data_IF_344498385301
#
_entry.id   IF_344498385301
#
_cell.length_a   1.000
_cell.length_b   1.000
_cell.length_c   1.000
_cell.angle_alpha   90.00
_cell.angle_beta   90.00
_cell.angle_gamma   90.00
#
_symmetry.space_group_name_H-M   'P 1'
#
loop_
_entity.id
_entity.type
_entity.pdbx_description
1 polymer ?
#
# COMPACT_ATOMS: atom_id res chain seq x y z
N UNK A 1 -11.07 32.45 -5.37
CA UNK A 1 -10.81 32.14 -3.92
C UNK A 1 -9.54 31.69 -5.20
N UNK A 2 -8.30 31.58 -4.75
CA UNK A 2 -7.36 31.02 -5.33
C UNK A 2 -6.73 29.23 -4.50
N UNK A 3 -6.41 28.58 -4.97
CA UNK A 3 -5.88 27.16 -4.51
C UNK A 3 -4.48 27.89 -3.87
N UNK A 4 -4.29 27.65 -3.02
CA UNK A 4 -3.29 27.54 -1.87
C UNK A 4 -1.92 26.65 -2.58
N UNK A 5 -0.64 27.29 -3.63
CA UNK A 5 0.39 26.78 -3.53
C UNK A 5 1.08 25.05 -3.43
N UNK A 6 1.10 24.50 -4.12
CA UNK A 6 1.60 23.34 -4.30
C UNK A 6 3.11 23.76 -5.12
N UNK A 7 4.08 24.50 -3.66
CA UNK A 7 5.08 25.08 -4.05
C UNK A 7 6.20 24.91 -3.23
N UNK A 8 7.21 23.67 -3.69
CA UNK A 8 8.12 23.06 -2.52
C UNK A 8 8.62 21.90 -3.38
N UNK A 9 10.21 22.06 -4.18
CA UNK A 9 11.03 21.17 -4.09
C UNK A 9 10.67 19.28 -4.22
N UNK A 10 10.22 18.76 -5.55
CA UNK A 10 9.91 17.46 -5.27
C UNK A 10 10.56 16.40 -4.52
N UNK A 11 11.24 16.43 -3.52
CA UNK A 11 11.59 15.27 -2.55
C UNK A 11 10.48 14.82 -1.45
N UNK A 12 9.53 14.18 -1.74
CA UNK A 12 8.64 13.35 -0.98
C UNK A 12 9.14 13.35 0.49
N UNK A 13 7.60 13.43 1.03
CA UNK A 13 8.66 13.18 2.86
C UNK A 13 9.21 11.53 2.88
N UNK A 14 10.21 11.13 3.26
CA UNK A 14 10.88 10.58 2.88
C UNK A 14 12.28 10.19 2.03
N UNK A 15 12.36 11.32 0.88
CA UNK A 15 13.80 11.23 0.35
C UNK A 15 14.81 11.83 1.35
N UNK A 16 16.10 11.38 1.07
CA UNK A 16 17.24 11.65 2.37
C UNK A 16 17.93 12.72 1.71
N UNK A 17 17.89 13.79 2.55
CA UNK A 17 17.67 15.48 2.06
C UNK A 17 19.10 15.75 1.27
N UNK A 18 19.75 14.45 0.99
CA UNK A 18 21.63 15.08 0.50
C UNK A 18 22.16 13.52 -0.35
N UNK A 19 22.65 14.09 -1.49
CA UNK A 19 23.65 13.08 -1.88
C UNK A 19 24.69 12.12 -0.97
N UNK A 20 24.32 12.06 0.41
CA UNK A 20 25.06 11.57 1.55
C UNK A 20 24.37 10.37 2.04
N UNK A 21 23.08 10.70 2.57
CA UNK A 21 22.43 9.55 2.48
C UNK A 21 21.73 8.84 1.44
N UNK A 22 21.74 9.10 0.16
CA UNK A 22 21.71 8.27 -1.32
C UNK A 22 22.71 7.31 -1.15
N UNK A 23 24.46 8.06 -0.89
CA UNK A 23 24.95 7.06 -1.13
C UNK A 23 25.43 5.81 -0.11
N UNK A 24 24.25 5.82 1.41
CA UNK A 24 24.66 4.97 2.30
C UNK A 24 23.53 3.62 2.13
N UNK A 25 22.50 4.34 1.01
CA UNK A 25 20.82 3.28 1.03
C UNK A 25 21.19 2.68 -0.19
N UNK A 26 21.81 3.19 -1.75
CA UNK A 26 22.62 2.27 -2.61
C UNK A 26 22.96 1.27 -3.32
N UNK A 27 23.80 0.62 -2.22
CA UNK A 27 24.41 -0.68 -2.08
C UNK A 27 23.54 -1.21 -1.41
N UNK A 28 23.01 -1.19 -0.48
CA UNK A 28 21.87 -2.07 0.09
C UNK A 28 20.32 -2.26 -0.27
N UNK A 29 20.44 -1.34 -1.45
CA UNK A 29 19.29 -1.40 -2.48
C UNK A 29 19.31 -1.99 -3.42
N UNK A 30 20.73 -2.69 -3.74
CA UNK A 30 20.79 -3.07 -5.27
C UNK A 30 21.84 -2.51 -6.05
N UNK A 31 22.43 -1.52 -5.34
CA UNK A 31 23.45 -0.69 -6.44
C UNK A 31 24.80 -1.09 -6.38
N UNK A 32 25.45 -1.13 -7.13
CA UNK A 32 27.01 -1.46 -7.18
C UNK A 32 27.95 0.06 -7.34
N UNK A 33 27.98 0.81 -6.20
CA UNK A 33 28.39 1.98 -6.37
C UNK A 33 30.38 1.52 -6.50
N UNK A 34 30.68 0.52 -6.37
CA UNK A 34 32.22 0.61 -6.19
C UNK A 34 32.78 -0.71 -7.43
N UNK A 35 31.25 -0.50 -8.45
CA UNK A 35 31.86 -1.39 -9.18
C UNK A 35 32.79 -0.55 -10.64
N UNK A 36 33.78 -1.02 -10.65
CA UNK A 36 34.84 -0.51 -11.39
C UNK A 36 34.24 0.16 -13.08
N UNK A 37 35.13 1.25 -13.45
CA UNK A 37 34.58 1.63 -14.92
C UNK A 37 33.65 2.84 -14.65
N UNK A 38 32.28 2.90 -13.68
CA UNK A 38 31.62 3.91 -13.43
C UNK A 38 32.13 5.42 -13.30
N UNK A 39 31.14 6.22 -14.01
CA UNK A 39 31.60 7.81 -13.98
C UNK A 39 31.00 8.04 -12.86
N UNK A 40 30.38 7.74 -11.86
CA UNK A 40 29.44 8.41 -10.87
C UNK A 40 28.82 6.94 -10.27
N UNK A 41 29.69 6.52 -8.41
CA UNK A 41 29.01 5.99 -7.92
C UNK A 41 27.67 5.61 -7.78
N UNK A 42 26.68 6.35 -8.05
CA UNK A 42 25.17 6.42 -7.98
C UNK A 42 24.64 5.98 -9.48
N UNK A 43 25.67 6.01 -10.22
CA UNK A 43 25.52 5.48 -11.90
C UNK A 43 24.25 4.22 -11.86
N UNK A 44 22.80 3.87 -12.34
CA UNK A 44 21.95 3.05 -12.08
C UNK A 44 22.33 1.74 -13.35
N UNK A 45 22.50 1.00 -13.42
CA UNK A 45 22.36 -0.15 -14.68
C UNK A 45 21.42 0.22 -15.39
N UNK A 46 21.51 0.06 -16.50
CA UNK A 46 20.37 -0.07 -17.59
C UNK A 46 20.44 -1.36 -17.81
N UNK A 47 21.37 -1.87 -18.52
CA UNK A 47 22.09 -3.59 -19.36
C UNK A 47 22.65 -4.01 -18.43
N UNK A 48 22.54 -5.64 -17.81
CA UNK A 48 23.59 -5.92 -17.54
C UNK A 48 23.67 -7.38 -18.42
N UNK A 49 25.40 -7.53 -18.66
CA UNK A 49 25.96 -8.73 -20.08
C UNK A 49 25.70 -9.58 -18.99
N UNK A 50 25.61 -10.06 -20.24
CA UNK A 50 25.07 -11.79 -19.87
C UNK A 50 26.33 -12.49 -18.54
N UNK A 51 26.07 -13.33 -17.70
CA UNK A 51 26.65 -14.43 -17.17
C UNK A 51 26.47 -15.56 -16.97
N UNK A 52 27.52 -16.57 -16.82
CA UNK A 52 27.09 -18.27 -17.12
C UNK A 52 25.69 -18.26 -15.93
N UNK A 53 24.78 -18.72 -15.99
CA UNK A 53 23.34 -19.45 -15.87
C UNK A 53 22.76 -18.38 -15.71
N UNK A 54 22.79 -16.97 -16.38
CA UNK A 54 21.88 -16.00 -15.74
C UNK A 54 20.88 -15.85 -17.55
N UNK A 55 19.33 -15.71 -17.08
CA UNK A 55 18.60 -15.25 -18.36
C UNK A 55 18.72 -14.13 -18.65
N UNK A 56 19.11 -14.48 -20.49
CA UNK A 56 19.24 -12.94 -21.48
C UNK A 56 18.65 -13.23 -22.46
N UNK A 57 18.93 -12.04 -22.91
CA UNK A 57 18.52 -11.57 -24.57
C UNK A 57 19.35 -10.86 -25.14
N UNK A 58 19.09 -11.36 -26.45
CA UNK A 58 19.61 -10.13 -27.64
C UNK A 58 19.37 -8.73 -27.78
N UNK A 59 20.44 -8.19 -27.92
CA UNK A 59 20.04 -6.42 -27.83
C UNK A 59 21.05 -6.07 -29.06
N UNK A 60 21.19 -5.00 -29.38
CA UNK A 60 22.16 -3.92 -29.95
C UNK A 60 23.21 -3.35 -29.06
N UNK A 61 23.01 -3.31 -27.95
CA UNK A 61 24.00 -3.36 -26.16
C UNK A 61 24.84 -4.60 -25.85
N UNK A 62 24.38 -5.80 -27.09
CA UNK A 62 25.26 -7.39 -26.55
C UNK A 62 23.99 -8.26 -25.69
N UNK A 63 24.47 -9.07 -25.73
CA UNK A 63 23.64 -10.30 -25.03
C UNK A 63 23.42 -9.89 -23.23
N UNK A 64 22.38 -9.81 -22.67
CA UNK A 64 22.15 -9.49 -21.12
C UNK A 64 21.12 -9.48 -20.88
N UNK A 65 20.58 -8.89 -19.60
CA UNK A 65 19.09 -8.04 -19.47
C UNK A 65 19.35 -6.84 -18.43
N UNK A 66 18.01 -6.85 -18.81
CA UNK A 66 17.61 -5.31 -18.31
C UNK A 66 17.95 -4.94 -16.56
N UNK A 67 18.68 -4.09 -15.95
CA UNK A 67 18.26 -3.07 -14.66
C UNK A 67 17.30 -2.82 -13.91
N UNK A 68 16.85 -2.89 -12.83
CA UNK A 68 15.54 -3.35 -12.41
C UNK A 68 14.85 -2.10 -12.54
N UNK A 69 15.75 -0.71 -12.72
CA UNK A 69 14.91 0.48 -12.45
C UNK A 69 14.40 0.95 -13.89
N UNK A 70 15.20 0.41 -14.74
CA UNK A 70 14.78 0.98 -15.95
C UNK A 70 13.39 -0.10 -17.31
N UNK A 71 13.53 -1.31 -16.48
CA UNK A 71 11.73 -1.83 -16.56
C UNK A 71 10.69 -1.21 -16.27
N UNK A 72 10.88 -0.55 -14.76
CA UNK A 72 9.55 0.19 -14.12
C UNK A 72 9.26 1.06 -15.30
N UNK A 73 10.41 2.29 -15.44
CA UNK A 73 10.14 3.24 -16.61
C UNK A 73 9.74 2.59 -17.99
N UNK A 74 10.28 1.63 -18.64
CA UNK A 74 9.93 1.19 -19.69
C UNK A 74 8.28 1.13 -19.82
N UNK A 75 8.02 0.46 -18.93
CA UNK A 75 6.52 -0.35 -18.87
C UNK A 75 5.96 1.30 -18.31
N UNK A 76 5.96 1.55 -17.81
CA UNK A 76 5.07 2.92 -17.34
C UNK A 76 4.91 4.10 -18.45
N UNK A 77 5.76 4.21 -19.34
CA UNK A 77 6.11 4.95 -20.07
C UNK A 77 5.11 4.57 -21.51
N UNK A 78 5.52 3.28 -21.85
CA UNK A 78 4.18 2.47 -22.57
C UNK A 78 3.33 2.43 -22.62
N UNK A 79 2.94 2.30 -21.44
CA UNK A 79 1.48 1.81 -20.63
C UNK A 79 0.83 3.18 -20.16
N UNK A 80 1.13 4.11 -19.88
CA UNK A 80 0.49 5.18 -19.28
C UNK A 80 0.89 6.72 -19.37
N UNK A 81 2.60 6.52 -20.39
CA UNK A 81 3.33 7.80 -21.04
C UNK A 81 3.83 8.54 -19.68
N UNK A 82 3.97 9.98 -20.00
CA UNK A 82 5.06 11.02 -19.07
C UNK A 82 3.25 11.59 -18.20
N UNK A 83 4.09 11.94 -17.00
CA UNK A 83 3.15 12.66 -16.22
C UNK A 83 1.32 12.06 -15.80
N UNK A 84 1.45 10.67 -15.85
CA UNK A 84 0.72 9.68 -15.05
C UNK A 84 0.23 10.49 -13.44
N UNK A 85 -0.91 9.96 -13.26
CA UNK A 85 -1.64 10.74 -11.92
C UNK A 85 -0.83 10.02 -10.32
N UNK A 86 -0.37 8.41 -10.39
CA UNK A 86 -0.18 8.04 -9.18
C UNK A 86 1.30 7.11 -9.49
N UNK A 87 2.28 7.50 -8.51
CA UNK A 87 3.27 6.10 -8.87
C UNK A 87 3.30 5.83 -7.16
N UNK A 88 2.89 4.19 -7.16
CA UNK A 88 3.07 3.64 -5.69
C UNK A 88 4.32 2.71 -5.77
N UNK A 89 4.20 2.56 -3.81
CA UNK A 89 5.15 1.61 -3.54
C UNK A 89 5.56 1.29 -2.45
N UNK A 90 6.19 0.71 -1.55
CA UNK A 90 6.85 0.34 -0.33
C UNK A 90 7.57 2.35 0.18
N UNK A 91 7.87 2.51 0.93
CA UNK A 91 8.83 3.54 1.15
C UNK A 91 10.59 3.28 1.17
N UNK A 92 10.76 1.39 1.01
CA UNK A 92 11.89 1.63 0.66
C UNK A 92 12.22 1.50 -1.27
N UNK A 93 10.96 1.95 -1.85
CA UNK A 93 11.37 2.38 -3.00
C UNK A 93 11.41 3.50 -3.33
N UNK A 94 11.39 4.39 -2.80
CA UNK A 94 11.59 5.76 -3.04
C UNK A 94 12.94 6.27 -3.35
N UNK A 95 13.90 5.87 -2.64
CA UNK A 95 15.29 5.25 -3.71
C UNK A 95 16.25 3.89 -3.06
N UNK A 96 16.85 3.52 -4.40
CA UNK A 96 16.98 4.04 -5.60
C UNK A 96 15.40 4.37 -6.96
N UNK A 97 14.97 3.31 -6.03
CA UNK A 97 13.75 2.85 -7.51
C UNK A 97 13.46 3.59 -7.88
N UNK A 98 12.40 4.34 -7.19
CA UNK A 98 10.96 5.52 -8.28
C UNK A 98 12.24 6.78 -8.33
N UNK A 99 13.23 7.39 -8.04
CA UNK A 99 14.28 8.39 -7.87
C UNK A 99 14.59 7.99 -9.76
N UNK A 100 15.52 6.69 -9.71
CA UNK A 100 16.31 6.76 -10.82
C UNK A 100 15.57 6.47 -11.85
N UNK A 101 13.89 5.80 -11.70
CA UNK A 101 12.94 5.54 -13.03
C UNK A 101 11.89 6.94 -12.94
N UNK A 102 12.07 7.98 -12.43
CA UNK A 102 11.65 9.09 -12.40
C UNK A 102 12.69 9.79 -13.49
N UNK A 103 13.91 9.69 -13.04
CA UNK A 103 15.44 10.52 -13.93
C UNK A 103 15.92 9.76 -15.25
N UNK A 104 15.32 8.67 -15.31
CA UNK A 104 15.32 7.79 -16.57
C UNK A 104 14.67 8.23 -17.39
N UNK A 105 13.28 8.30 -17.42
CA UNK A 105 12.11 8.78 -17.93
C UNK A 105 11.98 9.93 -18.46
N UNK A 106 12.59 11.40 -17.46
CA UNK A 106 12.87 12.71 -18.03
C UNK A 106 14.35 12.66 -18.41
N UNK A 107 15.30 12.04 -18.50
CA UNK A 107 16.43 12.22 -19.29
C UNK A 107 16.27 11.64 -20.65
N UNK A 108 15.60 10.54 -20.79
CA UNK A 108 14.93 9.52 -22.00
C UNK A 108 14.10 10.78 -23.20
N UNK A 109 12.95 11.54 -22.36
CA UNK A 109 11.76 11.66 -23.21
C UNK A 109 11.74 13.55 -22.97
N UNK A 110 12.78 14.28 -22.17
CA UNK A 110 13.02 15.68 -21.81
C UNK A 110 11.58 16.17 -21.53
N UNK A 111 11.02 15.45 -21.07
CA UNK A 111 9.53 15.65 -19.85
C UNK A 111 9.43 15.70 -18.59
N UNK A 112 8.97 16.36 -17.97
CA UNK A 112 8.75 16.70 -16.80
C UNK A 112 7.43 16.69 -16.09
N UNK A 113 6.36 16.06 -15.19
CA UNK A 113 6.63 15.22 -14.34
C UNK A 113 6.37 13.99 -15.09
N UNK A 114 7.24 13.05 -14.20
CA UNK A 114 6.94 11.32 -14.24
C UNK A 114 5.88 10.97 -14.00
N UNK A 115 5.48 11.71 -12.97
CA UNK A 115 4.19 11.26 -12.00
C UNK A 115 3.66 12.57 -11.31
N UNK A 116 2.31 12.85 -11.70
CA UNK A 116 1.75 13.88 -10.77
C UNK A 116 2.05 13.78 -8.87
N UNK A 117 2.29 12.40 -8.51
CA UNK A 117 1.91 12.15 -7.01
C UNK A 117 2.71 10.50 -7.33
N UNK A 118 3.64 10.58 -5.73
CA UNK A 118 4.34 9.69 -5.51
C UNK A 118 3.66 9.23 -3.87
N UNK A 119 3.33 7.85 -3.69
CA UNK A 119 2.25 7.19 -2.97
C UNK A 119 3.03 5.71 -1.97
N UNK A 120 3.48 6.29 -1.03
CA UNK A 120 4.49 5.30 -0.42
C UNK A 120 4.15 4.92 0.89
N UNK A 121 3.80 3.71 0.85
CA UNK A 121 2.83 2.66 2.35
C UNK A 121 4.59 2.61 3.15
N UNK A 122 3.99 2.49 4.34
CA UNK A 122 5.23 2.20 5.21
C UNK A 122 5.56 0.32 5.04
N UNK A 123 6.56 0.62 6.10
CA UNK A 123 6.95 -1.18 6.68
C UNK A 123 6.28 -1.72 7.46
N UNK A 124 5.98 -3.20 6.75
CA UNK A 124 5.65 -3.81 7.95
C UNK A 124 6.63 -4.96 8.59
N UNK A 125 6.80 -4.41 10.04
CA UNK A 125 8.04 -5.42 11.21
C UNK A 125 7.17 -6.91 11.46
N UNK A 126 8.67 -7.61 11.64
CA UNK A 126 7.97 -8.57 13.12
C UNK A 126 8.80 -8.86 14.08
N UNK A 127 8.65 -8.71 15.59
CA UNK A 127 9.09 -9.08 16.72
C UNK A 127 10.31 -8.14 16.81
N UNK A 128 9.98 -7.03 16.27
CA UNK A 128 11.50 -5.71 16.23
C UNK A 128 12.25 -5.78 14.85
N UNK A 129 11.90 -6.50 14.48
CA UNK A 129 12.69 -6.91 13.25
C UNK A 129 12.18 -6.45 11.85
N UNK A 130 12.60 -6.07 10.73
CA UNK A 130 11.94 -6.15 9.45
C UNK A 130 11.53 -7.63 8.68
N UNK A 131 10.69 -7.48 8.82
CA UNK A 131 10.41 -9.00 7.56
C UNK A 131 11.36 -9.37 6.50
N UNK A 132 12.21 -10.29 6.59
CA UNK A 132 12.62 -10.37 4.93
C UNK A 132 12.73 -12.34 4.80
N UNK A 133 12.85 -12.81 3.77
CA UNK A 133 13.45 -13.91 3.72
C UNK A 133 14.22 -14.73 4.50
N UNK A 134 15.37 -13.83 4.51
CA UNK A 134 16.58 -14.16 4.54
C UNK A 134 16.85 -14.42 6.33
N UNK A 135 15.73 -13.76 7.09
CA UNK A 135 15.45 -14.21 8.66
C UNK A 135 14.18 -15.03 8.82
N UNK A 136 13.93 -15.73 7.97
CA UNK A 136 12.98 -16.94 8.16
C UNK A 136 11.60 -16.10 8.95
N UNK A 137 11.47 -15.35 9.29
CA UNK A 137 10.07 -14.37 9.71
C UNK A 137 8.94 -14.35 9.15
N UNK A 138 8.59 -14.29 7.65
CA UNK A 138 7.62 -14.43 7.27
C UNK A 138 6.73 -14.64 7.21
N UNK A 139 5.51 -13.47 7.88
CA UNK A 139 3.82 -14.38 7.34
C UNK A 139 3.42 -14.20 6.48
N UNK A 140 3.28 -15.65 5.62
CA UNK A 140 2.57 -14.84 4.23
C UNK A 140 1.09 -15.15 4.36
N UNK A 141 0.46 -14.43 3.81
CA UNK A 141 -0.99 -14.44 3.52
C UNK A 141 -1.38 -15.59 2.82
N UNK A 142 -0.58 -16.33 2.47
CA UNK A 142 -1.13 -18.10 1.69
C UNK A 142 -1.30 -18.77 2.86
N UNK A 143 -0.06 -18.84 3.86
CA UNK A 143 -0.16 -19.51 4.69
C UNK A 143 -1.51 -19.52 6.09
N UNK A 144 -1.47 -18.36 6.52
CA UNK A 144 -2.66 -17.65 7.21
C UNK A 144 -3.90 -18.16 7.02
N UNK A 145 -4.35 -18.10 5.02
CA UNK A 145 -5.38 -18.65 4.58
C UNK A 145 -5.78 -20.49 4.79
N UNK A 146 -4.47 -20.65 4.34
CA UNK A 146 -4.15 -22.16 4.45
C UNK A 146 -4.61 -22.88 6.05
N UNK A 147 -3.98 -22.16 7.10
CA UNK A 147 -4.46 -22.12 8.32
C UNK A 147 -6.06 -21.77 8.42
N UNK A 148 -6.68 -21.53 7.98
CA UNK A 148 -7.93 -21.02 8.03
C UNK A 148 -8.26 -19.96 8.50
N UNK A 149 -7.57 -18.51 8.32
CA UNK A 149 -7.68 -17.26 9.11
C UNK A 149 -8.51 -16.93 7.63
N UNK A 150 -9.67 -16.12 8.11
CA UNK A 150 -10.37 -15.44 7.46
C UNK A 150 -9.54 -13.97 6.82
N UNK A 151 -9.86 -14.12 5.52
CA UNK A 151 -9.00 -12.98 4.56
C UNK A 151 -9.61 -11.71 4.84
N UNK A 152 -10.72 -11.80 5.26
CA UNK A 152 -11.13 -10.28 5.62
C UNK A 152 -10.50 -9.55 6.90
N UNK A 153 -10.37 -10.66 7.75
CA UNK A 153 -9.50 -10.05 9.28
C UNK A 153 -8.29 -9.99 8.94
N UNK A 154 -7.19 -10.52 8.00
CA UNK A 154 -5.96 -10.60 7.45
C UNK A 154 -6.14 -8.95 6.80
N UNK A 155 -7.32 -8.42 6.07
CA UNK A 155 -7.44 -7.11 5.41
C UNK A 155 -7.62 -6.01 6.35
N UNK A 156 -8.29 -6.56 7.43
CA UNK A 156 -8.60 -5.29 8.74
C UNK A 156 -7.71 -5.31 9.61
N UNK A 157 -6.39 -6.56 9.71
CA UNK A 157 -5.35 -6.28 10.35
C UNK A 157 -4.40 -5.56 9.31
N UNK A 158 -4.19 -4.89 8.39
CA UNK A 158 -3.43 -4.00 7.66
C UNK A 158 -4.10 -2.46 7.62
N UNK A 159 -5.74 -2.81 7.70
CA UNK A 159 -6.69 -1.26 7.21
C UNK A 159 -6.36 -0.94 8.56
N UNK A 160 -6.38 -1.60 10.30
CA UNK A 160 -5.93 -1.13 11.56
C UNK A 160 -4.82 -0.25 11.66
N UNK A 161 -4.00 0.29 10.30
CA UNK A 161 -2.84 0.99 10.52
C UNK A 161 -2.80 1.92 9.38
N UNK A 162 -2.63 3.31 9.70
CA UNK A 162 -2.77 4.14 8.20
C UNK A 162 -1.64 3.69 7.58
N UNK A 163 -1.96 4.00 6.17
CA UNK A 163 -0.84 2.99 5.14
C UNK A 163 0.47 3.63 5.05
N UNK A 164 0.73 4.95 5.73
CA UNK A 164 1.91 5.33 5.95
C UNK A 164 2.94 5.52 7.17
N UNK A 165 2.11 4.38 7.89
CA UNK A 165 3.26 4.16 8.81
C UNK A 165 3.84 3.24 9.24
N UNK A 166 4.91 2.64 9.59
CA UNK A 166 5.68 1.39 9.58
C UNK A 166 4.93 1.25 11.09
N UNK A 167 4.38 -0.34 10.76
CA UNK A 167 3.94 -1.15 11.94
C UNK A 167 4.15 -2.33 12.35
N UNK A 168 4.03 -3.42 13.40
CA UNK A 168 4.77 -4.33 13.51
C UNK A 168 3.31 -5.40 13.28
N UNK A 169 3.56 -6.53 12.58
CA UNK A 169 2.37 -7.57 12.68
C UNK A 169 2.77 -9.08 14.12
N UNK A 170 1.83 -8.88 14.43
CA UNK A 170 1.93 -9.97 15.60
C UNK A 170 0.23 -10.53 15.66
N UNK A 171 0.83 -11.73 16.61
CA UNK A 171 -0.47 -12.15 17.05
C UNK A 171 -1.59 -11.39 17.27
N UNK A 172 -1.47 -10.65 18.18
CA UNK A 172 -2.48 -9.74 19.04
C UNK A 172 -3.46 -8.88 17.87
N UNK A 173 -2.58 -8.35 16.64
CA UNK A 173 -3.03 -7.45 15.43
C UNK A 173 -3.74 -8.18 15.02
N UNK A 174 -3.92 -9.62 14.53
CA UNK A 174 -4.53 -10.31 13.89
C UNK A 174 -5.48 -11.23 14.84
N UNK A 175 -5.31 -11.35 15.92
CA UNK A 175 -6.92 -11.46 17.05
C UNK A 175 -7.86 -10.26 16.96
N UNK A 176 -7.15 -8.97 17.33
CA UNK A 176 -8.27 -8.07 17.53
C UNK A 176 -8.52 -7.73 16.08
N UNK A 177 -7.84 -7.76 14.99
CA UNK A 177 -8.98 -7.71 13.39
C UNK A 177 -9.56 -9.12 13.51
N UNK A 178 -9.92 -10.22 13.86
CA UNK A 178 -11.12 -11.16 14.13
C UNK A 178 -11.75 -10.82 14.84
N UNK A 179 -11.53 -10.27 16.40
CA UNK A 179 -12.49 -9.62 17.18
C UNK A 179 -13.55 -8.65 16.59
N UNK A 180 -13.07 -7.98 16.02
CA UNK A 180 -13.70 -6.89 15.17
C UNK A 180 -14.56 -6.87 13.74
N UNK A 181 -13.64 -7.92 13.27
CA UNK A 181 -14.86 -8.92 12.27
C UNK A 181 -16.01 -9.28 12.40
N UNK A 182 -16.07 -10.10 13.67
CA UNK A 182 -16.77 -10.72 14.08
C UNK A 182 -17.62 -10.26 14.82
N UNK A 183 -17.84 -8.74 15.36
CA UNK A 183 -18.58 -8.07 15.81
C UNK A 183 -19.52 -7.37 14.79
N UNK A 184 -18.43 -7.09 13.92
CA UNK A 184 -19.13 -6.61 12.70
C UNK A 184 -20.38 -7.44 12.09
N UNK A 185 -19.79 -8.51 11.84
CA UNK A 185 -21.15 -10.12 11.41
C UNK A 185 -22.09 -9.99 12.10
N UNK A 186 -21.60 -9.88 13.49
CA UNK A 186 -23.23 -9.79 14.34
C UNK A 186 -23.87 -8.69 14.20
N UNK A 187 -23.34 -7.50 14.45
CA UNK A 187 -24.20 -6.35 14.24
C UNK A 187 -24.95 -6.26 12.67
N UNK A 188 -24.07 -7.14 11.96
CA UNK A 188 -24.71 -6.92 10.24
C UNK A 188 -25.81 -8.48 10.23
N UNK A 189 -25.94 -9.27 11.18
CA UNK A 189 -26.76 -10.02 11.05
C UNK A 189 -28.19 -10.05 12.37
N UNK A 190 -27.90 -8.52 12.55
CA UNK A 190 -29.43 -7.99 13.72
C UNK A 190 -30.31 -7.82 12.77
N UNK A 191 -31.80 -7.94 13.23
CA UNK A 191 -32.99 -8.03 12.56
C UNK A 191 -33.02 -6.57 12.66
N UNK A 192 -32.52 -6.05 13.52
CA UNK A 192 -32.66 -4.25 13.40
C UNK A 192 -31.58 -3.67 14.06
N UNK A 193 -31.00 -2.42 13.70
CA UNK A 193 -29.95 -2.03 13.52
C UNK A 193 -29.92 -0.51 14.11
N UNK A 194 -28.89 0.18 14.58
CA UNK A 194 -28.18 1.47 14.14
C UNK A 194 -28.87 2.03 12.52
N UNK A 195 -28.30 3.85 12.85
CA UNK A 195 -28.91 4.29 11.58
C UNK A 195 -27.65 4.19 10.67
N UNK A 196 -27.46 3.78 10.05
CA UNK A 196 -25.96 3.23 9.14
C UNK A 196 -25.39 4.63 7.81
N UNK A 197 -26.54 5.35 7.89
CA UNK A 197 -26.44 6.32 6.89
C UNK A 197 -25.44 7.27 7.37
N UNK A 198 -24.93 8.19 8.26
CA UNK A 198 -23.69 8.27 8.77
C UNK A 198 -22.69 7.25 8.51
N UNK A 199 -22.46 6.45 8.60
CA UNK A 199 -21.32 5.47 8.40
C UNK A 199 -21.00 5.64 7.24
N UNK A 200 -21.83 5.97 6.04
CA UNK A 200 -21.28 6.07 4.66
C UNK A 200 -20.57 7.54 4.40
N UNK A 201 -21.44 8.68 5.23
CA UNK A 201 -20.71 9.61 4.92
C UNK A 201 -19.27 9.90 5.72
N UNK A 202 -19.36 9.30 7.17
CA UNK A 202 -17.67 9.58 7.65
C UNK A 202 -16.44 8.74 7.45
N UNK A 203 -17.18 7.69 6.58
CA UNK A 203 -16.50 6.62 5.92
C UNK A 203 -15.62 7.02 4.88
N UNK A 204 -16.29 7.35 3.49
CA UNK A 204 -15.96 8.58 2.26
C UNK A 204 -15.13 9.07 3.23
N UNK A 205 -15.36 10.14 4.26
CA UNK A 205 -14.54 11.93 4.57
C UNK A 205 -13.28 10.99 5.20
N UNK A 206 -13.34 9.96 5.33
CA UNK A 206 -11.85 9.65 6.68
C UNK A 206 -11.07 8.88 5.12
N UNK A 207 -11.49 8.43 4.25
CA UNK A 207 -10.74 7.87 2.89
C UNK A 207 -10.20 8.41 2.08
N UNK A 208 -11.04 9.91 1.94
CA UNK A 208 -10.57 11.22 1.42
C UNK A 208 -9.63 11.86 1.90
N UNK A 209 -9.34 11.72 3.39
CA UNK A 209 -8.89 12.30 4.00
C UNK A 209 -7.05 11.30 4.01
N UNK A 210 -5.97 11.16 2.74
CA UNK A 210 -5.26 10.55 2.95
C UNK A 210 -5.04 9.39 3.27
N UNK A 211 -6.23 8.23 3.13
CA UNK A 211 -7.19 6.96 3.10
C UNK A 211 -6.65 6.63 4.86
N UNK A 212 -7.34 7.79 5.96
CA UNK A 212 -7.00 7.41 6.79
C UNK A 212 -8.35 6.09 7.23
N UNK A 213 -7.60 4.89 7.76
CA UNK A 213 -8.09 3.57 7.74
C UNK A 213 -8.57 3.15 8.85
N UNK A 214 -7.99 3.94 9.96
CA UNK A 214 -8.20 3.80 11.14
C UNK A 214 -9.39 4.73 11.43
N UNK A 215 -9.36 5.73 10.95
CA UNK A 215 -10.51 6.27 11.21
C UNK A 215 -11.95 5.82 10.50
N UNK A 216 -11.84 5.57 9.56
CA UNK A 216 -12.84 4.60 8.72
C UNK A 216 -13.39 3.10 9.38
N UNK A 217 -12.27 2.89 9.74
CA UNK A 217 -12.71 1.41 10.82
C UNK A 217 -13.47 1.78 12.30
N UNK A 218 -12.73 2.96 12.88
CA UNK A 218 -13.79 3.31 13.82
C UNK A 218 -15.32 3.68 13.97
N UNK A 219 -15.36 4.26 12.63
CA UNK A 219 -17.10 4.52 11.86
C UNK A 219 -17.59 3.44 12.39
N UNK A 220 -17.39 2.18 11.71
CA UNK A 220 -17.79 1.13 11.41
C UNK A 220 -17.96 0.29 12.74
N UNK A 221 -17.24 0.36 13.51
CA UNK A 221 -16.81 0.13 15.16
C UNK A 221 -18.04 0.38 15.91
N UNK A 222 -18.18 1.78 16.16
CA UNK A 222 -18.98 2.39 16.09
C UNK A 222 -20.48 2.28 16.23
N UNK A 223 -20.94 1.80 14.86
CA UNK A 223 -22.23 1.38 14.53
C UNK A 223 -22.56 0.24 14.66
N UNK A 224 -21.88 -0.92 14.64
CA UNK A 224 -21.60 -2.31 15.14
C UNK A 224 -21.70 -2.26 17.01
N UNK A 225 -20.96 -1.33 17.66
CA UNK A 225 -21.50 -1.34 19.05
C UNK A 225 -22.90 -0.70 18.90
N UNK A 226 -23.43 -0.02 18.97
CA UNK A 226 -24.78 0.51 18.96
C UNK A 226 -25.78 0.03 18.45
N UNK A 227 -25.39 -0.70 17.23
CA UNK A 227 -26.52 -1.92 17.06
C UNK A 227 -26.38 -3.52 18.00
N UNK A 228 -25.65 -3.32 18.44
CA UNK A 228 -25.05 -4.85 19.37
C UNK A 228 -25.85 -3.82 20.75
N UNK A 229 -25.56 -2.81 21.24
CA UNK A 229 -26.02 -2.34 22.58
C UNK A 229 -27.69 -2.11 22.31
N UNK A 230 -28.10 -2.16 21.76
CA UNK A 230 -30.02 -1.53 21.43
C UNK A 230 -30.16 -3.01 21.04
N UNK A 231 -30.87 -3.21 21.84
CA UNK A 231 -32.18 -4.02 22.15
C UNK A 231 -33.27 -4.28 22.39
N UNK A 232 -33.63 -2.66 22.44
CA UNK A 232 -35.08 -2.54 22.75
C UNK A 232 -36.38 -2.15 21.72
N UNK A 233 -37.41 -2.29 21.92
CA UNK A 233 -38.49 -2.64 21.13
C UNK A 233 -39.16 -1.61 20.54
N UNK A 234 -38.69 -0.56 20.70
CA UNK A 234 -39.26 0.50 19.79
C UNK A 234 -38.58 1.44 18.59
N UNK A 235 -37.83 0.46 17.69
CA UNK A 235 -36.97 0.99 16.88
C UNK A 235 -37.52 0.91 15.69
N UNK A 236 -37.52 1.47 14.62
CA UNK A 236 -37.81 0.94 13.06
C UNK A 236 -37.22 0.15 12.12
N UNK A 237 -38.01 -0.49 11.46
CA UNK A 237 -37.12 -1.67 10.68
C UNK A 237 -35.89 -0.11 9.46
N UNK A 238 -35.07 -0.91 9.69
CA UNK A 238 -33.58 -0.02 9.25
C UNK A 238 -32.95 -1.10 8.26
N UNK A 239 -33.36 -2.07 7.82
CA UNK A 239 -33.14 -2.66 6.83
C UNK A 239 -32.12 -2.60 5.80
N UNK A 240 -32.54 -1.25 5.05
CA UNK A 240 -32.12 -0.55 4.23
C UNK A 240 -30.74 0.28 4.74
N UNK A 241 -30.80 0.73 6.19
CA UNK A 241 -29.77 1.10 6.79
C UNK A 241 -28.76 -0.06 6.61
N UNK A 242 -29.36 -1.12 7.02
CA UNK A 242 -28.05 -2.23 7.17
C UNK A 242 -27.51 -2.64 6.02
N UNK A 243 -28.41 -2.81 5.00
CA UNK A 243 -27.30 -2.96 3.90
C UNK A 243 -26.70 -2.14 3.11
N UNK A 244 -26.70 -0.91 3.85
CA UNK A 244 -25.89 0.37 3.04
C UNK A 244 -24.78 -0.19 3.94
N UNK A 245 -24.36 -0.28 5.24
CA UNK A 245 -23.54 -0.43 5.96
C UNK A 245 -22.86 -1.83 5.60
N UNK A 246 -23.35 -2.95 4.69
CA UNK A 246 -22.74 -3.84 4.15
C UNK A 246 -21.92 -3.52 3.41
N UNK A 247 -22.65 -2.76 2.31
CA UNK A 247 -22.43 -2.22 1.13
C UNK A 247 -20.80 -1.56 1.28
N UNK A 248 -20.96 -0.74 2.29
CA UNK A 248 -20.31 0.47 2.17
C UNK A 248 -18.44 -0.36 2.71
N UNK A 249 -18.68 -1.37 3.89
CA UNK A 249 -17.46 -2.49 4.30
C UNK A 249 -17.29 -3.12 2.93
N UNK A 250 -17.94 -3.63 2.09
CA UNK A 250 -17.60 -4.50 0.57
C UNK A 250 -16.74 -3.47 -0.13
N UNK A 251 -18.02 -2.26 -0.72
CA UNK A 251 -17.17 -1.63 -1.80
C UNK A 251 -16.30 -0.74 -1.65
N UNK A 252 -16.03 -0.01 -0.21
CA UNK A 252 -15.21 0.56 0.23
C UNK A 252 -13.69 0.51 0.93
N UNK A 253 -13.70 -0.46 1.61
CA UNK A 253 -12.72 -1.45 2.55
C UNK A 253 -12.61 -2.81 2.34
N UNK A 254 -13.56 -3.12 0.88
CA UNK A 254 -13.41 -4.42 0.53
C UNK A 254 -13.63 -5.53 1.63
N UNK A 255 -14.31 -5.78 2.90
CA UNK A 255 -14.83 -6.24 3.87
C UNK A 255 -15.89 -7.07 3.87
N UNK A 256 -15.77 -8.22 3.25
CA UNK A 256 -17.04 -8.96 3.23
C UNK A 256 -17.67 -9.21 4.47
N UNK A 257 -18.95 -8.55 4.85
CA UNK A 257 -19.69 -8.95 6.48
C UNK A 257 -20.43 -10.55 5.93
N UNK A 258 -21.40 -10.92 4.83
CA UNK A 258 -21.82 -11.92 4.44
C UNK A 258 -21.11 -12.68 3.91
N UNK A 259 -21.12 -14.14 3.98
CA UNK A 259 -20.65 -15.08 3.28
C UNK A 259 -21.19 -15.01 1.78
N UNK A 260 -20.14 -15.33 0.86
CA UNK A 260 -20.92 -15.37 -0.88
C UNK A 260 -21.78 -16.30 -0.23
N UNK A 261 -23.28 -15.86 -0.88
CA UNK A 261 -24.48 -16.57 -1.50
C UNK A 261 -23.91 -18.02 -1.97
N UNK A 262 -23.94 -19.23 -1.51
CA UNK A 262 -23.15 -20.46 -2.35
C UNK A 262 -23.94 -20.99 -2.99
#
# INVERSE_FOLDING_TARGET
PGVPGLGGSGLGPGSPPNGAGERGLFPGRGGGPTRPGKRDPLGSLLWRGERPGEPAWDTPLGRGRPGWHVECTAIALRYLGMGFDVQGGGSDLVFPHHEMSASLAQVLTGEEPFAHAYVYHGMVGLDGEKMSKSKGNLVFSAQLRADGVDPMAIRLAVLSHHYREDWEWSSQVLRDAQERLDRWRAAAARPTCADGRKVLDEVRAALASDLDTPAALACVDAWAEATLADAGPDRHDHAHSRDLVVDVCDALLGVQLRPDAA
#
